data_IF_975624891064
#
_entry.id   IF_975624891064
#
_cell.length_a   1.000
_cell.length_b   1.000
_cell.length_c   1.000
_cell.angle_alpha   90.00
_cell.angle_beta   90.00
_cell.angle_gamma   90.00
#
_symmetry.space_group_name_H-M   'P 1'
#
loop_
_entity.id
_entity.type
_entity.pdbx_description
1 polymer ?
#
# COMPACT_ATOMS: atom_id res chain seq x y z
N UNK A 1 13.92 3.95 4.90
CA UNK A 1 12.95 2.43 4.49
C UNK A 1 12.26 1.80 5.90
N UNK A 2 12.63 2.46 7.15
CA UNK A 2 12.24 2.23 8.35
C UNK A 2 10.75 2.66 8.60
N UNK A 3 10.36 3.71 8.01
CA UNK A 3 9.05 4.24 8.16
C UNK A 3 8.43 3.27 7.45
N UNK A 4 8.09 2.38 6.04
CA UNK A 4 7.27 1.41 5.87
C UNK A 4 7.76 0.25 6.84
N UNK A 5 8.68 0.17 7.08
CA UNK A 5 8.57 -1.26 8.02
C UNK A 5 8.09 -1.45 8.86
N UNK A 6 7.98 -0.18 9.81
CA UNK A 6 6.54 -0.23 11.20
C UNK A 6 5.76 0.26 10.44
N UNK A 7 5.15 0.82 9.82
CA UNK A 7 3.83 0.79 9.03
C UNK A 7 3.43 -0.23 8.93
N UNK A 8 3.73 -1.43 8.06
CA UNK A 8 3.38 -2.51 7.63
C UNK A 8 3.19 -3.76 8.70
N UNK A 9 4.05 -3.45 9.84
CA UNK A 9 3.73 -4.04 10.95
C UNK A 9 2.96 -3.76 11.90
N UNK A 10 2.41 -2.89 11.77
CA UNK A 10 1.24 -2.37 12.30
C UNK A 10 -0.27 -3.58 11.76
N UNK A 11 -0.39 -3.40 10.78
CA UNK A 11 -1.59 -3.84 9.86
C UNK A 11 -1.47 -5.70 10.82
N UNK A 12 -2.93 -5.95 11.35
CA UNK A 12 -3.23 -7.32 11.71
C UNK A 12 -4.12 -8.17 10.48
N UNK A 13 -4.45 -7.69 9.12
CA UNK A 13 -5.14 -7.91 8.10
C UNK A 13 -6.98 -7.96 8.59
N UNK A 14 -7.15 -7.51 9.27
CA UNK A 14 -8.60 -7.58 9.73
C UNK A 14 -9.56 -6.75 8.93
N UNK A 15 -9.31 -5.62 7.71
CA UNK A 15 -10.00 -5.51 6.19
C UNK A 15 -10.88 -4.00 6.66
N UNK A 16 -11.43 -3.76 7.88
CA UNK A 16 -12.19 -2.63 8.07
C UNK A 16 -11.41 -1.31 6.93
N UNK A 17 -10.39 -1.40 6.58
CA UNK A 17 -10.18 -0.27 5.89
C UNK A 17 -10.14 -0.30 3.82
N UNK A 18 -10.82 -1.79 3.57
CA UNK A 18 -11.46 -2.12 2.30
C UNK A 18 -12.33 -1.31 1.97
N UNK A 19 -13.48 -1.37 2.63
CA UNK A 19 -15.01 -0.34 2.09
C UNK A 19 -14.24 0.75 1.46
N UNK A 20 -13.92 1.15 2.65
CA UNK A 20 -13.40 3.05 1.94
C UNK A 20 -12.79 3.05 0.75
N UNK A 21 -12.12 2.30 0.56
CA UNK A 21 -10.86 2.04 -0.93
C UNK A 21 -12.14 2.53 -2.13
N UNK A 22 -11.84 3.35 -2.94
CA UNK A 22 -12.31 3.72 -4.19
C UNK A 22 -12.14 2.49 -4.97
N UNK A 23 -10.92 2.56 -5.44
CA UNK A 23 -10.19 1.74 -5.74
C UNK A 23 -10.20 0.24 -5.96
N UNK A 24 -10.18 -0.45 -4.51
CA UNK A 24 -10.87 -1.92 -4.80
C UNK A 24 -12.22 -1.75 -4.90
N UNK A 25 -13.18 -0.91 -4.62
CA UNK A 25 -14.33 -1.21 -5.16
C UNK A 25 -14.71 -1.23 -6.57
N UNK A 26 -13.91 -0.32 -7.17
CA UNK A 26 -13.84 -0.64 -8.86
C UNK A 26 -13.55 -1.26 -9.34
N UNK A 27 -12.29 -2.45 -8.96
CA UNK A 27 -11.45 -2.93 -9.40
C UNK A 27 -11.65 -4.21 -9.12
N UNK A 28 -12.13 -4.62 -8.22
CA UNK A 28 -12.85 -5.93 -7.64
C UNK A 28 -11.93 -6.49 -7.60
N UNK A 29 -10.57 -6.34 -6.86
CA UNK A 29 -9.08 -7.21 -6.92
C UNK A 29 -8.35 -6.71 -5.73
N UNK A 30 -8.17 -7.31 -4.99
CA UNK A 30 -7.78 -6.90 -3.60
C UNK A 30 -6.33 -6.55 -3.39
N UNK A 31 -5.60 -6.13 -4.44
CA UNK A 31 -4.52 -6.00 -4.77
C UNK A 31 -4.57 -4.20 -4.91
N UNK A 32 -5.73 -3.91 -5.62
CA UNK A 32 -6.31 -2.43 -5.42
C UNK A 32 -6.19 -2.05 -3.99
N UNK A 33 -6.83 -2.49 -2.88
CA UNK A 33 -7.21 -2.37 -1.78
C UNK A 33 -6.29 -1.28 -0.64
N UNK A 34 -6.28 -1.04 0.56
CA UNK A 34 -5.26 -0.95 1.26
C UNK A 34 -4.40 -1.99 1.76
N UNK A 35 -5.04 -3.36 2.17
CA UNK A 35 -4.37 -4.39 2.39
C UNK A 35 -3.69 -4.84 1.18
N UNK A 36 -3.91 -4.56 0.23
CA UNK A 36 -3.29 -5.48 -0.99
C UNK A 36 -2.00 -4.36 -0.97
N UNK A 37 -1.71 -3.25 -1.14
CA UNK A 37 -0.92 -1.93 -0.99
C UNK A 37 -0.02 -2.34 0.51
N UNK A 38 -0.74 -2.26 1.93
CA UNK A 38 0.53 -2.88 2.82
C UNK A 38 0.93 -4.22 2.46
N UNK A 39 0.57 -5.41 1.87
CA UNK A 39 1.36 -7.03 1.66
C UNK A 39 2.35 -6.13 0.20
N UNK A 40 2.17 -5.61 -0.89
CA UNK A 40 3.37 -5.21 -1.74
C UNK A 40 4.22 -4.27 -1.13
N UNK A 41 3.87 -3.65 -0.06
CA UNK A 41 5.19 -2.52 0.48
C UNK A 41 6.04 -3.53 1.05
N UNK A 42 5.03 -4.59 2.17
CA UNK A 42 5.95 -5.99 2.93
C UNK A 42 7.21 -7.00 2.47
N UNK A 43 6.39 -6.99 0.71
CA UNK A 43 7.15 -7.85 0.07
C UNK A 43 7.77 -7.37 -0.33
N UNK A 44 8.33 -6.32 -1.13
CA UNK A 44 9.41 -4.89 -1.15
C UNK A 44 10.29 -4.91 -0.91
N UNK A 45 10.16 -4.41 0.74
CA UNK A 45 11.03 -4.34 1.71
C UNK A 45 12.00 -5.45 1.99
N UNK A 46 10.94 -6.86 2.05
CA UNK A 46 11.71 -8.13 2.67
C UNK A 46 12.51 -8.68 1.77
N UNK A 47 12.09 -8.22 0.25
CA UNK A 47 12.45 -9.55 -1.03
C UNK A 47 13.27 -8.31 -2.01
N UNK A 48 13.28 -6.80 -1.82
CA UNK A 48 13.56 -6.23 -2.87
C UNK A 48 13.03 -6.42 -4.28
N UNK A 49 11.76 -7.15 -4.12
CA UNK A 49 11.44 -7.32 -5.67
C UNK A 49 9.63 -6.63 -5.89
N UNK A 50 9.30 -6.56 -7.21
CA UNK A 50 8.16 -6.07 -7.53
C UNK A 50 7.99 -6.53 -8.93
N UNK A 51 6.45 -6.58 -9.25
CA UNK A 51 6.35 -7.04 -10.48
C UNK A 51 5.32 -5.74 -11.52
N UNK A 52 5.01 -5.68 -12.73
CA UNK A 52 3.88 -4.52 -13.65
C UNK A 52 2.52 -4.71 -12.26
N UNK A 53 2.36 -5.78 -12.14
CA UNK A 53 1.08 -5.52 -11.44
C UNK A 53 1.39 -5.65 -9.66
N UNK A 54 2.46 -5.28 -9.12
CA UNK A 54 2.45 -4.57 -7.95
C UNK A 54 2.87 -3.35 -7.96
N UNK A 55 3.22 -3.05 -9.05
CA UNK A 55 3.35 -1.41 -9.53
C UNK A 55 1.92 -1.07 -9.70
N UNK A 56 0.82 -1.30 -10.60
CA UNK A 56 0.16 -1.01 -10.45
C UNK A 56 -0.95 -0.96 -9.60
N UNK A 57 -0.73 -1.94 -8.74
CA UNK A 57 -1.63 -1.46 -7.06
C UNK A 57 -1.05 -0.35 -6.10
N UNK A 58 0.20 0.10 -6.61
CA UNK A 58 0.74 1.07 -5.67
C UNK A 58 0.34 2.31 -6.78
N UNK A 59 0.27 2.57 -8.00
CA UNK A 59 0.57 3.55 -8.94
C UNK A 59 -1.21 4.36 -8.76
N UNK A 60 -2.46 3.20 -8.42
CA UNK A 60 -3.69 3.23 -8.49
C UNK A 60 -4.05 3.82 -7.54
N UNK A 61 -3.09 3.84 -6.32
CA UNK A 61 -3.68 5.05 -5.15
C UNK A 61 -3.69 6.17 -5.29
N UNK A 62 -5.19 6.53 -4.89
CA UNK A 62 -5.49 8.15 -5.23
C UNK A 62 -5.29 9.09 -4.04
N UNK A 63 -4.43 8.51 -2.79
CA UNK A 63 -4.13 9.20 -2.09
C UNK A 63 -5.15 9.58 -0.84
N UNK A 64 -6.44 9.57 -1.27
CA UNK A 64 -7.37 10.06 -0.78
C UNK A 64 -7.74 9.74 0.63
N UNK A 65 -6.93 9.03 1.48
CA UNK A 65 -6.42 8.52 3.01
C UNK A 65 -7.85 7.89 4.01
N UNK A 66 -8.96 8.15 2.64
CA UNK A 66 -10.25 7.67 3.97
C UNK A 66 -9.63 6.04 4.82
N UNK A 67 -9.25 5.37 3.90
CA UNK A 67 -8.32 3.94 4.81
C UNK A 67 -7.70 3.86 6.18
N UNK A 68 -7.20 5.25 6.45
CA UNK A 68 -6.59 5.34 7.53
C UNK A 68 -7.73 5.88 8.83
N UNK A 69 -8.59 6.13 8.83
CA UNK A 69 -10.45 6.58 9.71
C UNK A 69 -10.62 5.01 9.96
N UNK A 70 -10.87 4.00 9.10
CA UNK A 70 -11.47 3.03 9.30
C UNK A 70 -10.20 2.07 9.78
N UNK A 71 -9.50 2.24 9.84
CA UNK A 71 -8.30 1.68 10.58
C UNK A 71 -7.63 1.31 11.51
N UNK A 72 -8.06 0.09 12.50
CA UNK A 72 -7.78 0.34 13.94
C UNK A 72 -6.62 0.38 14.43
N UNK A 73 -5.85 -0.20 13.49
CA UNK A 73 -4.69 -0.05 13.63
C UNK A 73 -3.44 1.23 13.74
N UNK A 74 -4.23 1.68 12.69
CA UNK A 74 -4.02 3.35 12.59
C UNK A 74 -2.59 3.18 11.43
N UNK A 75 -2.74 2.00 10.71
CA UNK A 75 -1.75 2.13 9.14
C UNK A 75 -1.89 3.09 8.65
N UNK A 76 -0.84 4.33 8.53
CA UNK A 76 -0.54 5.01 7.32
C UNK A 76 0.06 4.53 5.95
N UNK A 77 -1.20 3.82 5.38
CA UNK A 77 -1.31 3.55 3.28
C UNK A 77 -0.72 4.54 2.74
N UNK A 78 -1.20 5.77 2.70
CA UNK A 78 -0.94 6.98 2.09
C UNK A 78 0.41 6.81 2.16
N UNK A 79 1.16 7.53 3.32
CA UNK A 79 2.10 7.25 3.70
C UNK A 79 3.22 6.02 3.20
N UNK A 80 2.45 5.31 3.41
CA UNK A 80 2.94 3.80 2.66
C UNK A 80 3.64 3.63 0.89
N UNK A 81 2.37 4.21 0.68
CA UNK A 81 2.45 4.42 -1.01
C UNK A 81 3.03 5.37 -1.03
N UNK A 82 3.35 6.67 -1.14
CA UNK A 82 4.21 8.02 -1.31
C UNK A 82 5.53 7.53 -1.05
N UNK A 83 6.04 6.93 0.45
CA UNK A 83 7.44 6.17 0.09
C UNK A 83 7.94 5.11 -0.84
N UNK A 84 6.70 4.34 -0.87
CA UNK A 84 7.25 3.54 -2.25
C UNK A 84 7.41 4.08 -3.86
N UNK A 85 6.54 5.01 -3.73
CA UNK A 85 6.62 5.67 -5.20
C UNK A 85 7.65 6.05 -5.48
N UNK A 86 8.15 6.85 -4.38
CA UNK A 86 9.79 7.62 -4.19
C UNK A 86 10.93 6.66 -4.60
N UNK A 87 11.05 5.63 -3.70
CA UNK A 87 11.64 4.31 -4.08
C UNK A 87 11.57 4.01 -5.77
N UNK A 88 10.18 3.26 -5.95
CA UNK A 88 10.31 2.46 -7.04
C UNK A 88 10.88 3.90 -8.07
N UNK A 89 10.51 4.87 -8.41
CA UNK A 89 11.13 6.13 -8.68
C UNK A 89 12.77 6.35 -9.18
N UNK A 90 13.32 6.08 -7.75
CA UNK A 90 14.77 5.99 -7.82
C UNK A 90 15.51 4.65 -8.36
N UNK A 91 14.47 3.86 -8.25
CA UNK A 91 15.29 2.44 -8.80
C UNK A 91 14.74 2.45 -10.49
N UNK A 92 14.27 3.25 -10.97
CA UNK A 92 14.00 3.33 -12.41
C UNK A 92 14.94 3.74 -13.05
N UNK A 93 15.29 5.06 -12.55
CA UNK A 93 16.26 6.26 -12.78
C UNK A 93 17.47 5.57 -13.53
N UNK A 94 17.52 5.28 -11.66
CA UNK A 94 19.35 5.16 -11.02
C UNK A 94 19.86 3.78 -11.83
#
# INVERSE_FOLDING_TARGET
>A
MDFIRREVSKCVFCGFCEYDCPTLNIKNDRGYGPRGRVRVAKIFIEKDIFSEKSLEYIYTCVLCSACVLSCPAKVDVPGIVVAMRRFIHKKIID
#
